data_IF_053137411528
#
_entry.id   IF_053137411528
#
_cell.length_a   1.000
_cell.length_b   1.000
_cell.length_c   1.000
_cell.angle_alpha   90.00
_cell.angle_beta   90.00
_cell.angle_gamma   90.00
#
_symmetry.space_group_name_H-M   'P 1'
#
loop_
_entity.id
_entity.type
_entity.pdbx_description
1 polymer ?
#
# COMPACT_ATOMS: atom_id res chain seq x y z
N UNK A 1 36.93 21.33 -55.33
CA UNK A 1 36.87 21.46 -53.59
C UNK A 1 34.99 21.40 -53.38
N UNK A 2 34.82 20.49 -52.56
CA UNK A 2 32.95 19.72 -52.99
C UNK A 2 32.79 20.18 -51.74
N UNK A 3 31.67 21.18 -51.39
CA UNK A 3 30.80 21.34 -50.12
C UNK A 3 29.93 20.54 -50.20
N UNK A 4 30.02 19.45 -48.68
CA UNK A 4 28.89 18.74 -48.44
C UNK A 4 28.02 19.42 -47.58
N UNK A 5 26.80 19.95 -48.63
CA UNK A 5 25.80 20.36 -47.62
C UNK A 5 25.08 18.98 -47.07
N UNK A 6 25.22 19.14 -45.70
CA UNK A 6 24.74 18.48 -44.52
C UNK A 6 23.43 18.53 -44.75
N UNK A 7 22.75 18.56 -44.77
CA UNK A 7 20.96 18.45 -44.85
C UNK A 7 20.51 17.71 -43.23
N UNK A 8 20.40 18.66 -42.11
CA UNK A 8 20.01 18.30 -40.58
C UNK A 8 18.85 18.39 -40.60
N UNK A 9 17.95 16.88 -41.11
CA UNK A 9 16.82 16.51 -40.91
C UNK A 9 16.16 16.90 -38.96
N UNK A 10 15.31 17.63 -39.20
CA UNK A 10 14.70 17.90 -37.53
C UNK A 10 13.84 17.02 -37.22
N UNK A 11 14.04 16.75 -35.96
CA UNK A 11 12.93 15.80 -35.59
C UNK A 11 11.69 15.77 -35.27
N UNK A 12 11.25 15.62 -35.23
CA UNK A 12 9.40 15.49 -34.88
C UNK A 12 9.45 15.85 -33.32
N UNK A 13 9.14 17.38 -33.32
CA UNK A 13 8.59 17.53 -31.94
C UNK A 13 7.85 16.66 -31.24
N UNK A 14 7.73 15.91 -30.33
CA UNK A 14 7.02 15.50 -29.23
C UNK A 14 5.91 16.10 -29.26
N UNK A 15 5.05 15.21 -29.91
CA UNK A 15 3.07 15.93 -29.12
C UNK A 15 3.49 16.08 -28.01
N UNK A 16 2.47 16.97 -26.99
CA UNK A 16 2.60 17.31 -26.25
C UNK A 16 2.24 15.93 -24.73
N UNK A 17 2.36 15.42 -23.73
CA UNK A 17 2.21 14.30 -23.50
C UNK A 17 0.89 14.29 -23.01
N UNK A 18 0.53 13.14 -23.23
CA UNK A 18 -0.98 12.60 -23.46
C UNK A 18 -1.72 13.00 -21.99
N UNK A 19 -2.82 13.65 -21.75
CA UNK A 19 -3.19 14.35 -19.90
C UNK A 19 -3.72 13.20 -19.79
N UNK A 20 -2.66 12.65 -18.65
CA UNK A 20 -2.90 11.59 -17.44
C UNK A 20 -4.39 11.81 -16.99
N UNK A 21 -5.18 11.16 -17.37
CA UNK A 21 -6.38 10.76 -16.96
C UNK A 21 -6.09 10.70 -15.16
N UNK A 22 -6.90 11.70 -14.32
CA UNK A 22 -6.44 11.08 -12.78
C UNK A 22 -7.03 9.40 -12.47
N UNK A 23 -6.37 8.92 -11.97
CA UNK A 23 -6.52 7.62 -11.56
C UNK A 23 -7.88 8.06 -10.46
N UNK A 24 -9.02 7.10 -10.29
CA UNK A 24 -9.83 7.42 -9.21
C UNK A 24 -9.28 7.55 -8.02
N UNK A 25 -9.11 8.67 -6.97
CA UNK A 25 -8.26 8.48 -5.68
C UNK A 25 -9.16 6.50 -4.99
N UNK A 26 -8.25 5.75 -5.15
CA UNK A 26 -8.91 4.79 -3.81
C UNK A 26 -8.63 4.90 -3.00
N UNK A 27 -9.65 4.99 -2.09
CA UNK A 27 -9.79 4.92 -0.72
C UNK A 27 -8.84 3.99 -0.15
N UNK A 28 -7.02 4.20 -0.39
CA UNK A 28 -6.43 2.97 0.27
C UNK A 28 -6.44 2.83 1.71
N UNK A 29 -7.02 4.18 2.26
CA UNK A 29 -6.99 3.81 4.45
C UNK A 29 -8.20 2.91 4.06
N UNK A 30 -9.39 3.19 3.81
CA UNK A 30 -10.45 2.29 3.80
C UNK A 30 -10.11 0.92 3.35
N UNK A 31 -9.13 0.69 2.43
CA UNK A 31 -8.99 -0.72 2.18
C UNK A 31 -7.97 -1.25 2.65
N UNK A 32 -7.01 -0.73 3.55
CA UNK A 32 -6.00 -1.17 4.54
C UNK A 32 -7.04 -1.24 5.59
N UNK A 33 -7.86 -0.82 6.29
CA UNK A 33 -8.73 -1.01 7.55
C UNK A 33 -9.40 -2.30 7.28
N UNK A 34 -9.99 -2.50 6.09
CA UNK A 34 -10.53 -3.53 6.17
C UNK A 34 -9.71 -5.34 5.95
N UNK A 35 -8.42 -4.49 5.12
CA UNK A 35 -7.68 -5.87 5.23
C UNK A 35 -7.46 -6.02 6.52
N UNK A 36 -6.54 -5.11 7.64
CA UNK A 36 -6.59 -5.91 8.76
C UNK A 36 -7.67 -6.21 9.78
N UNK A 37 -9.38 -6.33 8.98
CA UNK A 37 -10.28 -6.35 9.95
C UNK A 37 -10.63 -8.01 9.30
N UNK A 38 -10.26 -8.15 8.31
CA UNK A 38 -10.07 -9.58 7.46
C UNK A 38 -9.19 -10.38 8.04
N UNK A 39 -7.81 -9.82 8.59
CA UNK A 39 -6.61 -10.95 8.67
C UNK A 39 -7.12 -10.75 10.64
N UNK A 40 -7.67 -10.00 11.09
CA UNK A 40 -8.46 -10.31 12.56
C UNK A 40 -8.92 -11.20 12.95
N UNK A 41 -10.41 -11.63 11.65
CA UNK A 41 -10.92 -12.64 11.62
C UNK A 41 -10.88 -14.07 11.34
N UNK A 42 -9.35 -13.99 10.43
CA UNK A 42 -8.70 -15.06 10.70
C UNK A 42 -7.57 -15.97 11.33
N UNK A 43 -7.23 -14.84 12.14
CA UNK A 43 -6.47 -15.02 13.73
C UNK A 43 -7.92 -15.70 14.64
N UNK A 44 -9.40 -15.37 14.98
CA UNK A 44 -10.02 -15.86 15.24
C UNK A 44 -10.28 -16.97 15.16
N UNK A 45 -10.26 -17.28 13.38
CA UNK A 45 -10.40 -18.80 13.60
C UNK A 45 -9.78 -19.74 13.97
N UNK A 46 -8.11 -19.04 13.40
CA UNK A 46 -7.20 -20.11 14.05
C UNK A 46 -7.31 -20.46 15.97
N UNK A 47 -7.63 -19.44 16.64
CA UNK A 47 -7.92 -19.38 18.09
C UNK A 47 -8.65 -19.88 18.46
N UNK A 48 -10.28 -20.49 17.53
CA UNK A 48 -11.16 -21.03 17.85
C UNK A 48 -10.77 -22.41 17.69
N UNK A 49 -10.07 -22.81 16.46
CA UNK A 49 -9.40 -24.29 16.30
C UNK A 49 -8.97 -25.13 17.68
N UNK A 50 -9.40 -24.88 18.41
CA UNK A 50 -8.44 -25.56 19.88
C UNK A 50 -8.34 -26.96 20.04
N UNK A 51 -8.60 -27.53 18.99
CA UNK A 51 -8.86 -28.93 19.02
C UNK A 51 -7.86 -29.83 18.46
N UNK A 52 -7.16 -29.64 17.47
CA UNK A 52 -5.98 -29.82 17.13
C UNK A 52 -4.68 -30.19 17.93
N UNK A 53 -3.58 -31.13 17.32
CA UNK A 53 -2.93 -31.69 18.46
C UNK A 53 -1.86 -30.64 18.73
N UNK A 54 -0.62 -31.07 19.50
CA UNK A 54 0.14 -30.63 20.21
C UNK A 54 0.89 -29.46 19.57
N UNK A 55 1.11 -29.40 18.13
CA UNK A 55 1.39 -28.22 17.39
C UNK A 55 0.75 -26.77 17.72
N UNK A 56 -0.53 -26.97 18.12
CA UNK A 56 -1.81 -26.02 18.08
C UNK A 56 -1.53 -25.40 19.24
N UNK A 57 -0.66 -25.19 20.25
CA UNK A 57 -0.64 -24.23 21.40
C UNK A 57 0.28 -23.38 20.80
N UNK A 58 1.81 -23.84 20.37
CA UNK A 58 2.74 -22.44 19.41
C UNK A 58 1.68 -21.58 18.33
N UNK A 59 1.12 -22.47 17.82
CA UNK A 59 0.04 -21.48 16.94
C UNK A 59 -0.87 -20.80 17.30
N UNK A 60 -1.66 -21.10 18.53
CA UNK A 60 -2.75 -20.22 18.92
C UNK A 60 -1.96 -19.39 19.66
N UNK A 61 -1.02 -19.24 20.45
CA UNK A 61 -0.24 -18.43 20.84
C UNK A 61 0.53 -17.31 19.83
N UNK A 62 1.28 -17.65 19.22
CA UNK A 62 1.48 -16.69 17.81
C UNK A 62 0.52 -15.83 17.12
N UNK A 63 -0.87 -17.02 16.99
CA UNK A 63 -2.10 -15.76 16.40
C UNK A 63 -2.76 -14.93 17.22
N UNK A 64 -2.67 -15.37 18.73
CA UNK A 64 -3.25 -14.47 19.60
C UNK A 64 -2.09 -13.26 19.54
N UNK A 65 -0.82 -13.36 19.50
CA UNK A 65 0.24 -12.40 19.94
C UNK A 65 0.10 -11.10 18.06
N UNK A 66 -0.02 -12.23 17.21
CA UNK A 66 -0.04 -11.03 15.87
C UNK A 66 -1.69 -10.59 15.63
N UNK A 67 -2.50 -11.25 16.30
CA UNK A 67 -3.97 -10.48 16.10
C UNK A 67 -3.72 -9.16 17.24
N UNK A 68 -2.97 -8.79 18.26
CA UNK A 68 -2.51 -7.96 18.97
C UNK A 68 -1.82 -6.77 18.44
N UNK A 69 -0.66 -7.48 17.78
CA UNK A 69 0.04 -6.64 16.60
C UNK A 69 -0.61 -5.98 15.57
N UNK A 70 -1.29 -6.64 14.76
CA UNK A 70 -2.53 -6.13 13.69
C UNK A 70 -3.33 -4.83 14.41
N UNK A 71 -3.92 -4.63 15.58
CA UNK A 71 -4.71 -3.83 15.99
C UNK A 71 -3.54 -2.66 16.58
N UNK A 72 -2.54 -2.79 17.46
CA UNK A 72 -1.68 -1.73 17.12
C UNK A 72 -1.37 -1.01 16.06
N UNK A 73 -0.70 -1.81 14.81
CA UNK A 73 -0.70 -1.14 13.75
C UNK A 73 -1.91 -0.54 13.33
N UNK A 74 -2.72 -0.70 13.21
CA UNK A 74 -4.04 -0.03 12.74
C UNK A 74 -3.56 1.57 13.84
N UNK A 75 -3.91 1.29 14.76
CA UNK A 75 -3.90 2.74 15.48
C UNK A 75 -2.72 3.42 15.38
N UNK A 76 -2.06 2.67 15.36
CA UNK A 76 -0.61 3.61 14.65
C UNK A 76 -0.58 4.40 13.49
N UNK A 77 -1.07 3.48 12.47
CA UNK A 77 -1.30 4.03 10.94
C UNK A 77 -2.04 5.51 10.83
N UNK A 78 -3.75 5.22 11.77
CA UNK A 78 -4.33 5.78 12.03
C UNK A 78 -4.10 7.34 12.61
N UNK A 79 -2.97 7.41 13.72
CA UNK A 79 -2.36 8.18 14.68
C UNK A 79 -1.19 8.95 13.43
N UNK A 80 -0.78 8.22 12.49
CA UNK A 80 -0.04 9.19 11.69
C UNK A 80 -1.00 9.52 10.51
N UNK A 81 -1.57 9.11 10.48
CA UNK A 81 -2.48 10.27 9.31
C UNK A 81 -3.12 11.01 10.13
N UNK A 82 -3.62 11.16 11.31
CA UNK A 82 -4.00 12.87 12.45
C UNK A 82 -3.03 13.67 12.52
N UNK A 83 -1.51 12.59 12.56
CA UNK A 83 -0.25 13.84 13.18
C UNK A 83 0.11 14.10 12.03
N UNK A 84 0.07 13.84 10.70
CA UNK A 84 0.61 14.39 9.32
C UNK A 84 -1.09 15.28 9.27
N UNK A 85 -1.36 16.25 9.34
CA UNK A 85 -2.26 17.88 8.73
C UNK A 85 -1.40 18.48 7.39
N UNK A 86 -0.22 18.17 7.04
CA UNK A 86 0.70 18.50 6.02
C UNK A 86 1.72 19.06 6.11
N UNK A 87 2.62 17.82 5.33
CA UNK A 87 4.06 18.35 4.80
C UNK A 87 4.55 17.18 3.67
N UNK A 88 4.54 18.01 2.47
CA UNK A 88 4.92 19.35 1.94
C UNK A 88 4.41 19.81 0.76
N UNK A 89 3.18 20.84 0.73
CA UNK A 89 3.54 21.60 -0.36
C UNK A 89 4.88 22.43 -0.19
N UNK A 90 5.55 21.62 -1.08
CA UNK A 90 6.78 22.85 -1.89
C UNK A 90 6.05 23.67 -2.77
N UNK A 91 6.24 24.89 -2.65
CA UNK A 91 6.29 26.06 -3.71
C UNK A 91 7.15 26.41 -4.37
#
# INVERSE_FOLDING_TARGET
MTNLHCRVIRFPKRQSPIPQKPFPAVDLQGEAELRASLVCDLFDEVIKKKDEPQDSMQIHVAALFAKDLVEEMVVLYRRALCEDPGGEIHN
#
